data_IF_431141787464
#
_entry.id   IF_431141787464
#
_cell.length_a   1.000
_cell.length_b   1.000
_cell.length_c   1.000
_cell.angle_alpha   90.00
_cell.angle_beta   90.00
_cell.angle_gamma   90.00
#
_symmetry.space_group_name_H-M   'P 1'
#
loop_
_entity.id
_entity.type
_entity.pdbx_description
1 polymer ?
#
# COMPACT_ATOMS: atom_id res chain seq x y z
N UNK A 1 19.70 -26.58 18.26
CA UNK A 1 18.92 -25.69 18.66
C UNK A 1 18.74 -24.62 18.99
N UNK A 2 18.06 -23.74 18.19
CA UNK A 2 18.17 -22.50 17.85
C UNK A 2 16.43 -21.80 17.76
N UNK A 3 16.57 -21.18 18.25
CA UNK A 3 15.25 -20.59 18.33
C UNK A 3 15.01 -19.49 17.22
N UNK A 4 14.03 -19.46 16.57
CA UNK A 4 13.80 -18.30 15.77
C UNK A 4 13.52 -16.87 16.48
N UNK A 5 13.89 -16.11 16.27
CA UNK A 5 13.19 -14.71 16.67
C UNK A 5 12.33 -14.12 15.76
N UNK A 6 11.25 -14.86 15.94
CA UNK A 6 9.93 -14.14 15.54
C UNK A 6 9.89 -12.95 16.72
N UNK A 7 10.26 -11.77 16.10
CA UNK A 7 10.03 -10.36 16.26
C UNK A 7 8.56 -10.75 16.43
N UNK A 8 7.56 -10.77 17.67
CA UNK A 8 6.16 -10.76 17.74
C UNK A 8 6.17 -9.06 17.11
N UNK A 9 5.50 -8.78 16.05
CA UNK A 9 5.07 -7.85 16.07
C UNK A 9 3.74 -7.50 16.84
N UNK A 10 3.71 -6.33 17.86
CA UNK A 10 3.08 -6.34 19.26
C UNK A 10 1.71 -6.45 18.80
N UNK A 11 0.98 -7.11 18.51
CA UNK A 11 -0.54 -7.93 18.29
C UNK A 11 -1.12 -8.62 19.05
N UNK A 12 -0.29 -9.42 19.44
CA UNK A 12 -1.00 -10.39 20.75
C UNK A 12 -2.49 -10.21 21.35
N UNK A 13 -2.11 -9.19 22.05
CA UNK A 13 -2.67 -8.35 23.08
C UNK A 13 -3.56 -7.54 22.86
N UNK A 14 -3.95 -7.27 21.52
CA UNK A 14 -4.90 -6.49 20.80
C UNK A 14 -6.12 -7.12 20.34
N UNK A 15 -6.16 -8.40 20.78
CA UNK A 15 -7.56 -9.06 20.48
C UNK A 15 -8.16 -9.29 21.36
N UNK A 16 -8.34 -8.22 22.11
CA UNK A 16 -9.70 -7.56 23.13
C UNK A 16 -10.22 -6.73 23.48
N UNK A 17 -9.75 -5.28 22.33
CA UNK A 17 -9.99 -4.32 22.32
C UNK A 17 -11.12 -4.42 21.27
N UNK A 18 -12.40 -3.81 21.32
CA UNK A 18 -13.54 -3.55 20.23
C UNK A 18 -12.71 -3.34 19.19
N UNK A 19 -13.16 -3.38 18.03
CA UNK A 19 -12.51 -2.92 16.83
C UNK A 19 -13.20 -1.53 16.49
N UNK A 20 -14.14 -1.30 16.99
CA UNK A 20 -14.81 0.37 16.89
C UNK A 20 -14.49 1.30 17.96
N UNK A 21 -13.56 0.80 18.82
CA UNK A 21 -13.45 1.33 20.03
C UNK A 21 -11.95 1.77 19.11
N UNK A 22 -11.33 0.74 18.80
CA UNK A 22 -9.63 1.16 17.82
C UNK A 22 -9.75 2.03 16.26
N UNK A 23 -10.84 2.11 15.52
CA UNK A 23 -11.42 2.40 14.64
C UNK A 23 -11.56 4.06 15.34
N UNK A 24 -12.25 4.44 16.20
CA UNK A 24 -12.34 5.61 17.07
C UNK A 24 -11.36 6.25 17.52
N UNK A 25 -10.43 5.63 18.00
CA UNK A 25 -8.60 5.86 18.50
C UNK A 25 -7.53 6.41 17.23
N UNK A 26 -7.91 5.52 16.10
CA UNK A 26 -7.11 6.12 15.16
C UNK A 26 -7.71 7.21 14.83
N UNK A 27 -8.75 7.22 14.52
CA UNK A 27 -10.20 8.51 13.94
C UNK A 27 -9.22 9.62 14.56
N UNK A 28 -8.73 10.31 16.07
CA UNK A 28 -8.58 10.63 16.65
C UNK A 28 -6.78 10.81 16.68
N UNK A 29 -5.58 10.07 16.67
CA UNK A 29 -4.71 9.71 16.79
C UNK A 29 -3.83 9.98 14.66
N UNK A 30 -4.08 9.80 14.09
CA UNK A 30 -4.39 10.17 12.70
C UNK A 30 -4.21 10.76 12.30
N UNK A 31 -5.06 12.08 12.42
CA UNK A 31 -5.34 13.54 11.87
C UNK A 31 -4.51 14.12 11.97
N UNK A 32 -3.64 14.04 13.37
CA UNK A 32 -2.10 14.84 12.76
C UNK A 32 -1.30 13.88 13.09
N UNK A 33 0.17 14.05 12.60
CA UNK A 33 1.10 13.76 12.62
C UNK A 33 2.11 13.97 14.03
N UNK A 34 1.91 15.14 14.38
CA UNK A 34 2.02 15.52 15.79
C UNK A 34 1.49 14.66 17.40
N UNK A 35 0.43 14.58 16.89
CA UNK A 35 -0.60 13.33 17.96
C UNK A 35 -0.49 12.46 17.86
N UNK A 36 0.20 11.93 16.56
CA UNK A 36 0.64 10.15 16.54
C UNK A 36 2.16 10.04 17.17
N UNK A 37 3.05 11.53 17.41
CA UNK A 37 4.29 11.04 17.90
C UNK A 37 4.35 10.62 19.61
N UNK A 38 3.36 10.76 20.60
CA UNK A 38 3.60 9.83 21.59
C UNK A 38 3.20 8.76 21.32
N UNK A 39 2.37 8.38 20.48
CA UNK A 39 1.49 7.25 19.88
C UNK A 39 3.30 5.92 19.04
N UNK A 40 3.46 6.82 18.89
CA UNK A 40 4.56 6.49 17.81
C UNK A 40 5.74 6.07 19.10
N UNK A 41 5.99 6.86 20.10
CA UNK A 41 7.38 6.65 20.91
C UNK A 41 6.74 5.03 21.83
N UNK A 42 5.39 5.61 22.16
CA UNK A 42 5.05 3.99 23.00
C UNK A 42 4.85 2.27 22.14
N UNK A 43 4.92 2.62 20.75
CA UNK A 43 4.75 1.82 19.79
C UNK A 43 6.24 1.17 19.65
N UNK A 44 7.18 1.89 19.94
CA UNK A 44 8.50 2.03 18.96
C UNK A 44 8.78 2.35 17.92
N UNK A 45 7.42 3.08 17.03
CA UNK A 45 7.66 3.19 15.80
C UNK A 45 8.50 4.46 15.66
N UNK A 46 9.26 5.35 16.56
CA UNK A 46 9.51 6.59 16.00
C UNK A 46 10.76 6.37 14.77
N UNK A 47 11.23 5.13 14.69
CA UNK A 47 11.85 5.31 13.23
C UNK A 47 11.05 5.80 12.20
N UNK A 48 9.67 5.28 12.38
CA UNK A 48 8.87 5.65 11.26
C UNK A 48 8.79 7.62 11.06
N UNK A 49 9.15 7.98 11.97
CA UNK A 49 9.34 10.03 12.17
C UNK A 49 10.49 10.26 11.84
N UNK A 50 11.52 9.25 11.71
CA UNK A 50 13.19 9.81 11.22
C UNK A 50 12.97 10.29 9.51
N UNK A 51 13.34 11.43 9.39
CA UNK A 51 13.68 12.13 8.20
C UNK A 51 14.72 11.44 7.25
N UNK A 52 15.84 10.95 7.54
CA UNK A 52 17.06 10.30 6.76
C UNK A 52 16.48 9.60 5.91
N UNK A 53 15.99 9.94 5.04
CA UNK A 53 15.55 9.08 3.73
C UNK A 53 14.91 10.14 2.70
N UNK A 54 15.27 9.62 1.29
CA UNK A 54 15.58 10.83 0.13
C UNK A 54 14.01 10.75 -0.62
N UNK A 55 13.09 9.19 -0.35
CA UNK A 55 11.73 8.98 -0.91
C UNK A 55 11.19 8.39 0.01
N UNK A 56 9.49 8.52 0.26
CA UNK A 56 8.97 7.65 1.30
C UNK A 56 8.14 6.28 0.12
N UNK A 57 7.87 5.25 0.36
CA UNK A 57 7.04 5.07 -0.58
C UNK A 57 5.73 4.34 0.79
N UNK A 58 4.20 4.58 0.27
CA UNK A 58 3.77 4.24 1.16
C UNK A 58 2.01 4.23 0.30
N UNK A 59 1.31 3.24 0.85
CA UNK A 59 0.01 3.04 0.53
C UNK A 59 -0.78 2.28 1.60
N UNK A 60 -2.47 1.86 1.77
CA UNK A 60 -2.88 1.10 2.57
C UNK A 60 -2.44 -0.45 2.23
N UNK A 61 -2.24 -1.05 3.73
CA UNK A 61 -1.84 -2.34 3.13
C UNK A 61 -2.25 -3.18 1.62
N UNK A 62 -1.59 -4.13 1.58
CA UNK A 62 -1.94 -5.18 0.08
C UNK A 62 -1.80 -3.92 -0.88
N UNK A 63 -1.21 -2.77 -1.10
CA UNK A 63 -1.61 -1.79 -2.04
C UNK A 63 -0.69 -1.87 -3.38
N UNK A 64 0.43 -3.13 -2.85
CA UNK A 64 1.85 -2.72 -3.95
C UNK A 64 3.07 -2.31 -3.20
N UNK A 65 2.94 -1.69 -1.91
CA UNK A 65 4.23 -1.02 -1.10
C UNK A 65 5.45 -1.63 -1.16
N UNK A 66 5.57 -3.39 -0.86
CA UNK A 66 7.22 -4.34 -0.95
C UNK A 66 7.25 -3.87 -2.82
N UNK A 67 6.02 -4.37 -3.37
CA UNK A 67 6.38 -4.53 -4.94
C UNK A 67 7.43 -3.37 -5.28
N UNK A 68 6.92 -2.26 -5.08
CA UNK A 68 7.47 -0.72 -5.23
C UNK A 68 8.92 -0.77 -4.66
N UNK A 69 8.89 -0.50 -3.26
CA UNK A 69 10.03 -1.02 -2.86
C UNK A 69 11.46 -1.85 -3.32
N UNK A 70 11.01 -2.90 -3.33
CA UNK A 70 11.52 -3.76 -4.06
C UNK A 70 12.32 -3.59 -5.75
N UNK A 71 11.60 -3.15 -6.14
CA UNK A 71 11.67 -2.51 -7.83
C UNK A 71 12.47 -1.29 -7.21
N UNK A 72 12.21 -0.11 -6.95
CA UNK A 72 12.89 1.04 -6.84
C UNK A 72 14.51 0.31 -6.35
N UNK A 73 14.50 -0.76 -5.23
CA UNK A 73 15.89 -1.37 -4.66
C UNK A 73 16.75 -1.95 -5.92
N UNK A 74 16.23 -2.34 -7.15
CA UNK A 74 16.64 -3.41 -7.76
C UNK A 74 17.72 -2.39 -9.07
N UNK A 75 17.36 -0.79 -9.60
CA UNK A 75 17.87 -0.18 -10.13
C UNK A 75 18.29 1.23 -9.62
N UNK A 76 18.21 1.51 -8.35
CA UNK A 76 18.78 2.62 -7.69
C UNK A 76 19.50 2.14 -6.30
N UNK A 77 19.83 0.76 -6.50
CA UNK A 77 20.78 0.42 -5.11
C UNK A 77 21.84 1.18 -4.59
N UNK A 78 21.78 1.54 -3.51
CA UNK A 78 22.95 2.41 -2.47
C UNK A 78 22.87 3.82 -3.02
N UNK A 79 21.83 4.07 -4.00
CA UNK A 79 21.94 6.01 -4.37
C UNK A 79 20.51 6.33 -3.91
N UNK A 80 19.66 5.69 -3.46
CA UNK A 80 18.67 6.18 -2.47
C UNK A 80 18.34 5.39 -1.30
N UNK A 81 17.79 5.90 -0.23
CA UNK A 81 17.41 5.45 1.18
C UNK A 81 15.97 6.49 0.93
N UNK A 82 15.30 4.51 1.17
CA UNK A 82 13.71 4.68 0.47
C UNK A 82 13.21 4.29 2.06
N UNK A 83 12.07 4.87 2.45
CA UNK A 83 11.29 4.45 3.84
C UNK A 83 9.78 4.55 3.65
N UNK A 84 9.24 3.28 3.53
CA UNK A 84 8.27 2.38 3.71
C UNK A 84 8.06 1.23 4.71
N UNK A 85 6.47 1.19 4.33
CA UNK A 85 5.85 -0.13 5.75
C UNK A 85 5.63 0.65 6.77
N UNK A 86 4.99 1.97 7.00
CA UNK A 86 4.92 2.96 7.96
C UNK A 86 3.40 2.84 7.93
N UNK A 87 2.68 2.00 7.12
CA UNK A 87 1.03 2.18 6.83
C UNK A 87 0.18 2.90 7.65
N UNK A 88 0.65 3.85 8.08
CA UNK A 88 -0.43 5.12 8.55
C UNK A 88 -0.45 6.11 7.89
N UNK A 89 -1.66 7.08 8.30
CA UNK A 89 -1.60 8.54 7.19
C UNK A 89 -0.69 9.16 7.89
N UNK A 90 -0.41 9.32 9.44
CA UNK A 90 0.66 10.53 9.66
C UNK A 90 1.78 9.68 9.57
N UNK A 91 2.38 8.85 8.96
CA UNK A 91 3.61 8.75 8.42
C UNK A 91 3.61 9.84 7.12
N UNK A 92 2.53 9.34 6.31
CA UNK A 92 2.75 10.35 4.79
C UNK A 92 2.55 11.88 5.20
N UNK A 93 1.76 11.84 6.22
CA UNK A 93 1.45 13.24 6.40
C UNK A 93 2.57 13.92 6.99
N UNK A 94 3.51 13.45 8.09
CA UNK A 94 4.96 14.02 8.49
C UNK A 94 6.10 13.91 7.60
N UNK A 95 6.14 13.11 6.19
CA UNK A 95 6.72 13.13 5.08
C UNK A 95 6.84 14.75 4.46
N UNK A 96 4.86 14.84 4.03
CA UNK A 96 4.63 15.62 3.55
C UNK A 96 5.04 17.57 3.50
N UNK A 97 4.67 17.41 4.85
CA UNK A 97 5.06 18.51 5.62
C UNK A 97 6.16 18.79 6.30
N UNK A 98 7.61 18.15 5.88
CA UNK A 98 8.61 18.20 5.72
C UNK A 98 9.31 18.22 4.41
N UNK A 99 8.24 18.00 3.42
CA UNK A 99 9.36 18.38 2.28
C UNK A 99 9.68 17.05 1.62
N UNK A 100 9.30 16.04 2.06
CA UNK A 100 9.95 14.71 1.18
C UNK A 100 8.74 14.08 0.28
N UNK A 101 9.47 14.01 -0.52
CA UNK A 101 8.96 13.20 -1.55
C UNK A 101 8.00 11.71 -1.37
N UNK A 102 6.54 11.84 -1.71
CA UNK A 102 5.88 10.55 -1.47
C UNK A 102 5.45 10.01 -2.72
N UNK A 103 5.62 8.87 -2.94
CA UNK A 103 4.76 7.79 -3.67
C UNK A 103 3.86 7.04 -2.70
N UNK A 104 2.74 7.31 -3.36
CA UNK A 104 1.73 7.12 -2.57
C UNK A 104 0.49 5.96 -3.61
N UNK A 105 0.68 5.15 -3.18
CA UNK A 105 0.16 4.05 -3.89
C UNK A 105 -1.37 3.37 -3.06
N UNK A 106 -1.97 3.48 -4.56
CA UNK A 106 -3.50 2.68 -4.01
C UNK A 106 -4.13 1.88 -4.93
N UNK A 107 -4.86 1.10 -4.85
CA UNK A 107 -5.65 -0.06 -5.38
C UNK A 107 -6.83 0.00 -4.87
N UNK A 108 -7.88 -0.98 -6.08
CA UNK A 108 -9.46 -0.73 -5.56
C UNK A 108 -9.44 -1.63 -4.17
N UNK A 109 -10.56 -0.78 -3.54
CA UNK A 109 -10.73 -1.05 -2.08
C UNK A 109 -11.32 -2.60 -1.82
N UNK A 110 -12.04 -2.75 -2.55
CA UNK A 110 -12.52 -4.39 -2.53
C UNK A 110 -10.93 -5.22 -2.44
N UNK A 111 -10.06 -5.11 -3.83
CA UNK A 111 -9.25 -6.40 -3.68
C UNK A 111 -7.94 -5.84 -3.06
N UNK A 112 -7.52 -4.76 -2.13
CA UNK A 112 -6.80 -4.45 -1.17
C UNK A 112 -7.22 -4.88 0.53
N UNK A 113 -9.07 -4.72 0.28
CA UNK A 113 -9.46 -5.13 1.65
C UNK A 113 -9.51 -6.90 1.53
N UNK A 114 -10.11 -7.46 0.92
CA UNK A 114 -10.16 -9.07 0.78
C UNK A 114 -8.74 -9.48 0.71
N UNK A 115 -7.73 -9.19 0.12
CA UNK A 115 -5.99 -9.40 0.24
C UNK A 115 -5.50 -9.00 1.98
N UNK A 116 -6.33 -8.31 2.35
CA UNK A 116 -5.37 -7.63 3.85
C UNK A 116 -6.57 -8.72 4.84
N UNK A 117 -7.68 -9.28 4.62
CA UNK A 117 -8.55 -10.07 5.50
C UNK A 117 -7.78 -11.48 5.46
N UNK A 118 -7.34 -11.85 4.01
CA UNK A 118 -6.72 -13.42 3.84
C UNK A 118 -5.59 -13.35 4.39
N UNK A 119 -4.62 -12.17 4.96
CA UNK A 119 -3.63 -12.25 5.21
C UNK A 119 -3.21 -12.08 6.91
N UNK A 120 -4.45 -11.58 7.33
CA UNK A 120 -4.75 -10.86 8.41
C UNK A 120 -5.21 -11.87 9.42
N UNK A 121 -6.68 -12.36 8.48
CA UNK A 121 -7.97 -12.88 9.54
C UNK A 121 -9.00 -11.85 10.30
N UNK A 122 -8.86 -10.15 10.09
CA UNK A 122 -9.34 -8.89 10.62
C UNK A 122 -10.36 -8.84 9.79
N UNK A 123 -11.72 -8.51 10.56
CA UNK A 123 -13.27 -8.58 10.00
C UNK A 123 -12.90 -7.75 8.72
N UNK A 124 -13.76 -8.29 7.56
CA UNK A 124 -13.78 -6.81 6.32
C UNK A 124 -14.24 -5.70 6.17
N UNK A 125 -15.45 -5.78 7.22
CA UNK A 125 -15.98 -4.36 7.61
C UNK A 125 -15.23 -3.52 8.47
N UNK A 126 -14.14 -3.79 9.10
CA UNK A 126 -13.25 -3.36 10.25
C UNK A 126 -11.90 -2.61 9.21
N UNK A 127 -11.56 -3.67 7.98
CA UNK A 127 -10.71 -2.73 7.19
C UNK A 127 -10.85 -2.21 6.19
N UNK A 128 -12.27 -2.48 5.72
CA UNK A 128 -13.14 -1.38 5.10
C UNK A 128 -12.83 0.20 5.10
N UNK A 129 -13.46 0.13 6.85
CA UNK A 129 -13.53 0.81 7.40
C UNK A 129 -12.09 1.79 7.57
N UNK A 130 -11.08 0.98 8.27
CA UNK A 130 -9.52 1.55 7.85
C UNK A 130 -9.00 2.33 6.16
N UNK A 131 -9.49 1.46 5.32
CA UNK A 131 -9.28 1.56 4.26
C UNK A 131 -9.79 3.16 3.90
N UNK A 132 -11.07 3.37 4.21
CA UNK A 132 -12.04 4.47 3.87
C UNK A 132 -11.20 6.07 4.74
N UNK A 133 -10.63 5.79 5.80
CA UNK A 133 -9.94 6.44 6.88
C UNK A 133 -8.70 6.79 6.27
N UNK A 134 -7.81 5.87 6.45
CA UNK A 134 -6.50 6.26 5.73
C UNK A 134 -6.26 7.15 4.63
N UNK A 135 -7.22 7.18 3.33
CA UNK A 135 -7.53 7.87 1.92
C UNK A 135 -7.80 8.91 2.52
N UNK A 136 -9.05 9.32 3.23
CA UNK A 136 -9.95 10.01 3.70
C UNK A 136 -8.72 11.13 4.35
N UNK A 137 -8.00 10.25 5.28
CA UNK A 137 -7.43 12.02 5.81
C UNK A 137 -6.21 12.31 5.01
N UNK A 138 -5.62 11.37 4.35
CA UNK A 138 -4.66 11.94 3.36
C UNK A 138 -4.53 12.54 1.93
N UNK A 139 -6.36 12.78 1.63
CA UNK A 139 -7.04 13.60 0.60
C UNK A 139 -6.61 14.70 0.29
N UNK A 140 -6.80 15.75 1.42
CA UNK A 140 -6.55 16.81 1.21
C UNK A 140 -4.82 17.22 0.72
N UNK A 141 -3.84 16.25 0.86
CA UNK A 141 -2.61 15.97 0.73
C UNK A 141 -2.54 15.76 -0.72
N UNK A 142 -3.67 15.31 -1.54
CA UNK A 142 -3.35 14.48 -2.60
C UNK A 142 -2.27 15.18 -3.35
N UNK A 143 -2.37 16.76 -3.33
CA UNK A 143 -1.52 17.46 -4.78
C UNK A 143 -0.27 17.77 -4.04
N UNK A 144 0.19 16.82 -3.03
CA UNK A 144 1.80 16.79 -2.33
C UNK A 144 2.46 15.65 -3.03
N UNK A 145 1.74 14.44 -2.75
CA UNK A 145 2.29 13.30 -3.14
C UNK A 145 2.16 12.77 -4.86
N UNK A 146 3.21 12.09 -5.31
CA UNK A 146 2.84 11.06 -6.25
C UNK A 146 1.85 9.85 -6.00
N UNK A 147 0.76 9.96 -6.74
CA UNK A 147 -0.73 8.69 -6.87
C UNK A 147 -0.17 7.56 -7.34
N UNK A 148 -0.22 6.79 -7.26
CA UNK A 148 -0.18 5.26 -8.27
C UNK A 148 -0.85 4.55 -8.14
N UNK A 149 -1.39 4.35 -9.05
CA UNK A 149 -2.75 3.23 -9.03
C UNK A 149 -1.91 1.87 -9.52
N UNK A 150 -2.27 0.48 -8.37
CA UNK A 150 -2.04 -0.82 -8.55
C UNK A 150 -1.52 -1.34 -9.66
N UNK A 151 -2.28 -0.68 -10.61
CA UNK A 151 -2.23 -1.55 -11.79
C UNK A 151 -1.24 -1.22 -12.90
N UNK A 152 -1.08 0.13 -12.50
CA UNK A 152 -0.24 0.69 -13.63
C UNK A 152 1.56 1.07 -12.68
N UNK A 153 0.84 0.60 -11.65
CA UNK A 153 2.62 -0.08 -10.83
C UNK A 153 3.39 -1.28 -11.14
N UNK A 154 2.62 -2.18 -11.93
CA UNK A 154 2.62 -3.55 -12.26
C UNK A 154 2.86 -3.26 -14.12
N UNK A 155 2.11 -2.25 -14.70
CA UNK A 155 2.08 -2.53 -16.19
C UNK A 155 3.23 -1.33 -16.48
N UNK A 156 3.66 -0.60 -15.78
CA UNK A 156 5.03 0.25 -16.21
C UNK A 156 5.47 1.00 -14.82
N UNK A 157 6.72 0.00 -14.39
CA UNK A 157 6.98 0.94 -13.34
C UNK A 157 8.18 2.23 -14.00
N UNK A 158 8.72 2.42 -15.56
CA UNK A 158 9.41 3.10 -15.75
C UNK A 158 8.28 4.65 -16.05
N UNK A 159 7.06 4.72 -15.97
CA UNK A 159 5.96 5.83 -15.68
C UNK A 159 6.19 6.36 -14.70
N UNK A 160 6.02 5.44 -13.70
CA UNK A 160 6.01 5.57 -12.38
C UNK A 160 6.89 6.12 -11.44
N UNK A 161 7.80 6.13 -12.05
CA UNK A 161 9.51 6.88 -11.98
C UNK A 161 9.29 8.34 -12.56
N UNK A 162 8.94 8.34 -14.38
CA UNK A 162 8.45 9.63 -14.85
C UNK A 162 8.10 10.54 -13.86
N UNK A 163 6.42 10.07 -13.71
CA UNK A 163 5.85 10.63 -12.75
C UNK A 163 6.09 11.19 -11.80
N UNK A 164 7.06 10.42 -10.74
CA UNK A 164 7.84 10.81 -9.46
C UNK A 164 8.36 12.06 -9.93
N UNK A 165 9.43 11.77 -10.95
CA UNK A 165 10.17 12.65 -11.37
C UNK A 165 10.32 14.25 -11.68
N UNK A 166 8.81 14.01 -12.50
CA UNK A 166 7.94 15.41 -12.68
C UNK A 166 6.77 15.88 -11.88
N UNK A 167 6.78 15.49 -10.37
CA UNK A 167 6.20 15.86 -9.68
C UNK A 167 7.32 16.54 -8.35
N UNK A 168 8.61 15.92 -8.31
CA UNK A 168 9.42 16.05 -7.35
C UNK A 168 10.59 16.85 -7.61
N UNK A 169 10.62 17.05 -9.02
CA UNK A 169 12.42 17.58 -9.29
C UNK A 169 13.44 16.27 -9.10
N UNK A 170 13.27 14.95 -9.17
CA UNK A 170 13.79 13.94 -9.36
C UNK A 170 14.73 13.77 -10.19
N UNK A 171 15.82 12.97 -10.04
CA UNK A 171 16.50 12.61 -11.29
C UNK A 171 17.01 11.52 -11.17
N UNK A 172 15.77 10.21 -10.89
CA UNK A 172 15.61 8.98 -10.64
C UNK A 172 15.94 8.22 -12.24
N UNK A 173 17.14 7.53 -12.19
CA UNK A 173 17.00 6.65 -13.45
C UNK A 173 16.01 5.88 -14.04
N UNK A 174 15.42 6.52 -15.29
CA UNK A 174 14.17 5.35 -16.22
C UNK A 174 15.28 4.75 -17.16
N UNK A 175 16.35 4.27 -17.09
CA UNK A 175 17.29 3.29 -18.08
C UNK A 175 17.53 2.28 -17.05
N UNK A 176 16.54 1.12 -16.86
CA UNK A 176 16.84 -0.32 -16.62
C UNK A 176 16.21 -1.14 -16.78
N UNK A 177 16.50 -2.34 -17.23
CA UNK A 177 15.29 -3.28 -17.71
C UNK A 177 14.51 -4.10 -16.44
N UNK A 178 13.58 -3.35 -17.25
CA UNK A 178 12.32 -3.56 -16.02
C UNK A 178 11.90 -5.12 -15.51
N UNK A 179 11.65 -5.72 -16.69
CA UNK A 179 11.26 -7.11 -16.39
C UNK A 179 12.66 -7.93 -15.66
N UNK A 180 13.84 -8.01 -16.07
CA UNK A 180 15.18 -8.75 -15.14
C UNK A 180 14.94 -7.61 -13.38
N UNK A 181 14.82 -6.59 -13.64
CA UNK A 181 14.05 -5.87 -11.82
C UNK A 181 13.15 -6.64 -11.46
N UNK A 182 11.94 -6.91 -12.07
CA UNK A 182 10.64 -7.23 -11.83
C UNK A 182 10.87 -9.03 -11.35
N UNK A 183 11.72 -9.63 -11.84
CA UNK A 183 11.86 -10.85 -11.63
C UNK A 183 13.01 -11.27 -10.31
N UNK A 184 13.64 -9.86 -10.27
CA UNK A 184 14.73 -9.92 -8.95
C UNK A 184 14.06 -9.73 -8.05
N UNK A 185 12.87 -8.50 -8.02
CA UNK A 185 11.84 -8.02 -6.84
C UNK A 185 11.05 -9.12 -6.47
N UNK A 186 10.62 -9.97 -7.69
CA UNK A 186 10.16 -11.32 -6.87
C UNK A 186 10.70 -12.15 -6.17
N UNK A 187 11.91 -12.37 -6.32
CA UNK A 187 12.54 -13.62 -5.69
C UNK A 187 12.24 -13.04 -4.54
N UNK A 188 12.87 -11.98 -4.48
CA UNK A 188 13.03 -11.25 -3.21
C UNK A 188 11.89 -11.26 -2.00
N UNK A 189 11.02 -11.07 -2.33
CA UNK A 189 9.48 -10.83 -2.20
C UNK A 189 9.09 -12.12 -2.02
N UNK A 190 9.25 -12.85 -2.58
CA UNK A 190 9.09 -14.62 -1.74
C UNK A 190 9.93 -15.37 -1.11
N UNK A 191 11.38 -15.20 -1.10
CA UNK A 191 12.33 -15.00 -0.18
C UNK A 191 12.25 -15.57 1.51
N UNK A 192 11.13 -14.68 2.03
CA UNK A 192 10.52 -14.70 3.53
C UNK A 192 9.86 -16.11 3.74
N UNK A 193 8.84 -16.28 2.81
CA UNK A 193 7.80 -17.04 2.97
C UNK A 193 8.02 -18.66 1.86
N UNK A 194 8.67 -18.85 1.37
CA UNK A 194 9.50 -20.49 1.56
C UNK A 194 9.48 -20.83 2.81
N UNK A 195 8.77 -22.05 2.95
CA UNK A 195 9.12 -23.55 3.54
C UNK A 195 10.06 -23.90 3.34
N UNK A 196 10.48 -25.01 4.04
CA UNK A 196 11.80 -25.92 3.75
C UNK A 196 11.59 -26.78 2.81
N UNK A 197 10.57 -26.76 2.25
CA UNK A 197 9.84 -27.70 1.14
C UNK A 197 10.00 -26.48 -0.30
N UNK A 198 10.58 -25.41 -0.12
CA UNK A 198 10.68 -23.95 -1.13
C UNK A 198 9.19 -24.02 -1.33
N UNK A 199 7.79 -24.40 -0.94
CA UNK A 199 6.64 -24.23 -1.16
C UNK A 199 5.92 -23.30 -0.97
N UNK A 200 5.23 -21.87 -1.35
CA UNK A 200 4.34 -21.00 -1.06
C UNK A 200 3.16 -20.97 -0.49
N UNK A 201 3.52 -20.18 1.06
CA UNK A 201 2.06 -20.32 1.62
C UNK A 201 1.39 -19.27 0.84
N UNK A 202 0.42 -19.18 0.08
CA UNK A 202 -0.34 -18.47 -0.43
C UNK A 202 -1.66 -17.21 0.26
N UNK A 203 -1.35 -17.75 1.57
CA UNK A 203 -1.84 -16.97 2.70
C UNK A 203 -1.02 -15.98 3.21
N UNK A 204 0.28 -16.25 2.91
CA UNK A 204 0.93 -14.92 3.66
C UNK A 204 2.23 -14.02 2.36
N UNK A 205 2.35 -14.38 1.22
CA UNK A 205 3.10 -14.14 -0.01
C UNK A 205 2.52 -12.67 -0.44
N UNK A 206 3.61 -11.85 -0.47
CA UNK A 206 2.89 -10.88 -0.74
C UNK A 206 2.46 -9.92 -1.80
N UNK A 207 2.77 -11.22 -3.13
CA UNK A 207 2.21 -11.19 -4.26
C UNK A 207 0.96 -11.36 -5.00
N UNK A 208 0.35 -10.76 -5.69
CA UNK A 208 -0.53 -12.10 -6.27
C UNK A 208 -0.19 -13.38 -6.82
N UNK A 209 -1.40 -13.76 -6.34
CA UNK A 209 -0.93 -15.74 -6.57
C UNK A 209 -2.68 -16.28 -7.29
N UNK A 210 -2.17 -17.28 -7.97
CA UNK A 210 -3.45 -17.67 -8.72
C UNK A 210 -4.53 -18.44 -7.35
N UNK A 211 -3.55 -19.34 -6.45
CA UNK A 211 -4.15 -19.69 -5.48
C UNK A 211 -4.60 -19.02 -4.80
N UNK A 212 -5.04 -17.53 -4.91
CA UNK A 212 -5.95 -16.89 -4.16
C UNK A 212 -7.49 -16.41 -4.42
N UNK A 213 -7.38 -16.86 -5.77
CA UNK A 213 -8.80 -16.99 -6.97
C UNK A 213 -10.29 -17.15 -6.01
N UNK A 214 -9.61 -18.31 -5.97
CA UNK A 214 -10.26 -19.43 -4.78
C UNK A 214 -10.81 -19.16 -3.53
N UNK A 215 -10.10 -18.47 -2.72
CA UNK A 215 -10.62 -17.89 -1.75
C UNK A 215 -10.97 -16.42 -1.58
N UNK A 216 -10.90 -15.83 -2.64
CA UNK A 216 -11.11 -14.44 -2.97
C UNK A 216 -13.14 -14.95 -2.87
N UNK A 217 -13.64 -15.54 -4.25
CA UNK A 217 -14.63 -16.39 -4.58
C UNK A 217 -15.52 -17.10 -3.34
N UNK A 218 -14.71 -17.32 -1.98
CA UNK A 218 -15.65 -17.68 -1.11
C UNK A 218 -15.67 -16.68 -0.08
N UNK A 219 -14.87 -15.85 -0.42
CA UNK A 219 -15.70 -14.46 0.79
C UNK A 219 -16.37 -13.73 0.25
N UNK A 220 -16.60 -13.54 -1.34
CA UNK A 220 -17.63 -12.69 -2.17
C UNK A 220 -18.92 -13.69 -1.89
N UNK A 221 -18.68 -14.86 -1.58
CA UNK A 221 -20.17 -15.28 -1.16
C UNK A 221 -20.95 -14.75 -0.32
N UNK A 222 -20.10 -14.20 0.76
CA UNK A 222 -20.51 -14.08 2.47
C UNK A 222 -20.48 -12.87 2.89
N UNK A 223 -21.02 -11.79 1.65
CA UNK A 223 -20.67 -10.83 2.08
C UNK A 223 -22.04 -10.40 3.18
N UNK A 224 -21.65 -9.24 4.24
CA UNK A 224 -22.71 -8.65 4.92
C UNK A 224 -22.69 -7.17 4.92
N UNK A 225 -24.34 -7.04 4.97
CA UNK A 225 -24.69 -5.73 4.05
C UNK A 225 -23.99 -4.61 5.26
N UNK A 226 -23.44 -4.66 6.51
CA UNK A 226 -22.70 -3.60 7.03
C UNK A 226 -21.43 -4.03 6.28
N UNK A 227 -20.36 -4.77 6.11
CA UNK A 227 -19.09 -4.69 4.87
C UNK A 227 -19.73 -4.38 3.55
N UNK A 228 -20.95 -4.19 2.98
CA UNK A 228 -21.29 -3.48 1.76
C UNK A 228 -21.15 -2.23 1.98
N UNK A 229 -21.72 -1.49 2.89
CA UNK A 229 -21.64 -0.39 3.41
C UNK A 229 -20.50 0.61 3.76
N UNK A 230 -19.78 -0.34 3.99
CA UNK A 230 -18.10 -0.13 4.26
C UNK A 230 -17.49 -0.02 3.36
N UNK A 231 -17.34 -0.76 2.03
CA UNK A 231 -17.42 -0.86 0.73
C UNK A 231 -17.31 0.33 0.35
N UNK A 232 -18.35 0.67 0.48
CA UNK A 232 -19.02 1.79 -0.87
C UNK A 232 -18.45 2.92 -0.06
N UNK A 233 -18.51 3.37 0.98
CA UNK A 233 -17.36 3.87 1.55
C UNK A 233 -16.45 4.16 1.27
N UNK A 234 -15.70 2.99 1.30
CA UNK A 234 -13.98 2.85 0.54
C UNK A 234 -13.88 3.03 -1.30
N UNK A 235 -14.96 2.86 -1.77
CA UNK A 235 -15.09 2.74 -3.38
C UNK A 235 -15.12 4.59 -3.27
N UNK A 236 -16.07 4.98 -2.48
CA UNK A 236 -15.97 6.67 -2.61
C UNK A 236 -14.72 7.49 -2.68
N UNK A 237 -14.15 7.33 -1.57
CA UNK A 237 -12.73 7.84 -0.88
C UNK A 237 -12.06 7.10 -2.71
N UNK A 238 -11.76 6.65 -2.83
CA UNK A 238 -11.08 5.61 -3.63
C UNK A 238 -11.03 6.54 -4.98
N UNK A 239 -12.29 6.68 -5.66
CA UNK A 239 -13.31 7.77 -7.02
C UNK A 239 -12.95 8.96 -6.41
N UNK A 240 -12.29 9.61 -5.33
CA UNK A 240 -12.40 10.76 -4.99
C UNK A 240 -10.93 10.82 -5.45
N UNK A 241 -9.68 10.36 -4.84
CA UNK A 241 -8.44 9.91 -5.43
C UNK A 241 -8.40 9.81 -6.96
N UNK A 242 -9.07 9.06 -7.52
CA UNK A 242 -8.19 9.06 -9.02
C UNK A 242 -9.27 10.36 -9.80
N UNK A 243 -10.00 11.41 -8.94
CA UNK A 243 -10.63 12.28 -9.76
C UNK A 243 -11.67 11.79 -10.52
N UNK A 244 -12.84 12.41 -10.87
CA UNK A 244 -13.82 12.34 -11.65
C UNK A 244 -12.61 12.32 -12.84
N UNK A 245 -12.18 11.37 -13.09
CA UNK A 245 -11.48 11.46 -14.63
C UNK A 245 -12.91 11.13 -16.02
N UNK A 246 -12.78 12.47 -16.56
CA UNK A 246 -14.19 12.19 -17.43
C UNK A 246 -12.92 11.37 -18.43
N UNK A 247 -13.35 10.32 -18.76
CA UNK A 247 -12.84 9.25 -19.47
C UNK A 247 -12.23 10.11 -21.14
N UNK A 248 -11.26 10.28 -20.96
CA UNK A 248 -10.42 10.90 -22.32
C UNK A 248 -10.81 9.42 -22.95
N UNK A 249 -12.09 9.19 -23.40
CA UNK A 249 -12.39 8.12 -24.84
C UNK A 249 -11.35 8.58 -26.08
N UNK A 250 -9.79 8.17 -26.21
CA UNK A 250 -9.51 8.25 -27.73
C UNK A 250 -9.82 7.77 -28.63
N UNK A 251 -10.24 8.56 -29.48
CA UNK A 251 -11.49 8.13 -30.55
C UNK A 251 -10.79 7.24 -30.99
N UNK A 252 -11.32 5.70 -31.44
CA UNK A 252 -11.05 4.20 -32.81
C UNK A 252 -10.66 5.07 -33.86
N UNK A 253 -9.75 4.77 -34.19
CA UNK A 253 -9.28 4.77 -36.01
C UNK A 253 -10.16 4.03 -36.42
N UNK A 254 -11.18 4.92 -37.20
CA UNK A 254 -12.03 4.29 -38.39
C UNK A 254 -11.01 3.68 -39.19
N UNK A 255 -10.99 2.26 -39.54
CA UNK A 255 -10.42 1.73 -40.46
C UNK A 255 -11.01 2.47 -41.90
N UNK A 256 -9.52 2.46 -42.91
CA UNK A 256 -9.66 2.99 -43.50
C UNK A 256 -9.87 1.76 -44.53
N UNK A 257 -11.23 2.25 -45.48
CA UNK A 257 -11.42 1.17 -46.36
C UNK A 257 -10.45 1.34 -47.52
N UNK A 258 -9.70 -0.27 -47.29
CA UNK A 258 -9.23 0.36 -49.34
C UNK A 258 -9.85 -1.44 -49.26
#
# INVERSE_FOLDING_TARGET
MDKAKIHPTGDFIARRVPWRLKLWYQSIVWRSSYSYWPHARFRSHQALLDLNYDLAIEGFPRSGNTYAREMLQQFQAGRLSIKSHGHTPPFVLWAVQHGKPVILLIRSPHDAIVSWHIFTGLPLTYIAAQYDLYYRILLPYREQVCLVQFDHLKASFVDVIRACNDRFGLDLSTAFDEEACRQAAFQNIDRPYKGMDGELDPSRVNRPLAARQNLKQRIEAHLSPAYESALARANGVYAAWLGERKQVTRPVPTASKN
#
